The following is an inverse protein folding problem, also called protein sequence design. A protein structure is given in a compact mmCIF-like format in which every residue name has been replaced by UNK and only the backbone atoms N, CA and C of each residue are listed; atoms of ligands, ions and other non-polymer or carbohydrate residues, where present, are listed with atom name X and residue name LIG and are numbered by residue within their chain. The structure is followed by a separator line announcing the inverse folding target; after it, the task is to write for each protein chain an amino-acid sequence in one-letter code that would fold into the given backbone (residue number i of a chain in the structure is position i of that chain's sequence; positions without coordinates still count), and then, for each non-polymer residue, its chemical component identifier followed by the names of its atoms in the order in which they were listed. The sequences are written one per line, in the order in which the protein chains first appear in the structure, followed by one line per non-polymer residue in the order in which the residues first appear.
data_IF_314972042150
#
_entry.id   IF_314972042150
#
_cell.length_a   1.000
_cell.length_b   1.000
_cell.length_c   1.000
_cell.angle_alpha   90.00
_cell.angle_beta   90.00
_cell.angle_gamma   90.00
#
_symmetry.space_group_name_H-M   'P 1'
#
loop_
_entity.id
_entity.type
_entity.pdbx_description
1 polymer ?
#
# COMPACT_ATOMS: atom_id res chain seq x y z
N UNK A 1 -13.54 55.52 -38.08
CA UNK A 1 -14.60 54.58 -37.96
C UNK A 1 -14.32 53.15 -37.16
N UNK A 2 -13.64 52.37 -38.37
CA UNK A 2 -13.26 51.23 -38.42
C UNK A 2 -12.13 50.99 -36.85
N UNK A 3 -11.00 51.96 -37.04
CA UNK A 3 -10.23 52.10 -35.78
C UNK A 3 -10.36 52.21 -34.64
N UNK A 4 -11.45 52.75 -34.60
CA UNK A 4 -11.86 53.07 -33.16
C UNK A 4 -12.97 51.63 -32.33
N UNK A 5 -13.84 51.10 -33.52
CA UNK A 5 -14.25 50.21 -33.18
C UNK A 5 -13.19 48.43 -32.72
N UNK A 6 -11.93 48.49 -33.86
CA UNK A 6 -10.90 47.66 -33.51
C UNK A 6 -10.19 48.02 -32.23
N UNK A 7 -10.38 49.33 -31.54
CA UNK A 7 -9.81 49.84 -30.54
C UNK A 7 -10.39 49.13 -29.60
N UNK A 8 -11.66 49.29 -29.09
CA UNK A 8 -12.54 48.86 -28.48
C UNK A 8 -12.77 47.51 -28.17
N UNK A 9 -12.68 46.87 -29.54
CA UNK A 9 -12.85 45.35 -29.37
C UNK A 9 -11.97 44.75 -28.82
N UNK A 10 -10.47 45.59 -29.04
CA UNK A 10 -9.15 45.15 -28.55
C UNK A 10 -9.13 45.20 -26.98
N UNK A 11 -9.76 46.09 -26.74
CA UNK A 11 -10.43 46.41 -24.81
C UNK A 11 -10.97 45.83 -24.31
N UNK A 12 -12.28 44.96 -24.86
CA UNK A 12 -13.17 44.05 -24.53
C UNK A 12 -12.31 42.62 -24.48
N UNK A 13 -11.39 42.61 -25.72
CA UNK A 13 -10.99 40.74 -25.18
C UNK A 13 -9.94 40.92 -24.05
N UNK A 14 -9.07 41.83 -24.10
CA UNK A 14 -8.59 41.95 -22.61
C UNK A 14 -9.25 42.40 -21.63
N UNK A 15 -9.98 42.97 -21.42
CA UNK A 15 -11.12 42.60 -20.45
C UNK A 15 -11.45 41.15 -20.07
N UNK A 16 -11.80 40.44 -21.24
CA UNK A 16 -12.73 39.45 -21.01
C UNK A 16 -11.37 38.34 -20.55
N UNK A 17 -10.72 37.90 -21.27
CA UNK A 17 -9.52 37.20 -21.28
C UNK A 17 -8.87 37.41 -19.84
N UNK A 18 -9.53 38.68 -19.43
CA UNK A 18 -8.68 38.57 -17.69
C UNK A 18 -9.26 38.15 -16.90
N UNK A 19 -10.76 38.32 -17.10
CA UNK A 19 -11.99 37.84 -16.41
C UNK A 19 -11.73 36.80 -16.31
N UNK A 20 -11.87 35.89 -17.73
CA UNK A 20 -11.57 34.28 -17.42
C UNK A 20 -10.74 33.68 -16.96
N UNK A 21 -9.49 34.33 -17.11
CA UNK A 21 -8.24 34.00 -16.17
C UNK A 21 -8.95 33.80 -14.79
N UNK A 22 -9.19 35.02 -14.06
CA UNK A 22 -10.05 34.75 -12.64
C UNK A 22 -10.54 33.78 -12.64
N UNK A 23 -11.89 33.59 -13.44
CA UNK A 23 -13.34 33.00 -13.11
C UNK A 23 -12.36 31.15 -13.53
N UNK A 24 -11.13 30.96 -13.78
CA UNK A 24 -10.48 29.86 -14.10
C UNK A 24 -9.68 29.23 -13.09
N UNK A 25 -9.28 30.05 -12.06
CA UNK A 25 -8.70 29.84 -10.44
C UNK A 25 -9.09 28.62 -9.59
N UNK A 26 -10.94 29.16 -9.68
CA UNK A 26 -11.52 28.07 -8.49
C UNK A 26 -11.32 26.58 -9.49
N UNK A 27 -11.17 26.37 -10.80
CA UNK A 27 -11.01 25.29 -11.32
C UNK A 27 -9.60 24.63 -10.98
N UNK A 28 -8.86 25.70 -11.45
CA UNK A 28 -7.21 25.44 -11.25
C UNK A 28 -6.94 24.21 -9.33
N UNK A 29 -7.81 25.28 -8.88
CA UNK A 29 -7.88 24.99 -7.39
C UNK A 29 -8.22 23.43 -7.13
N UNK A 30 -9.32 22.91 -7.55
CA UNK A 30 -10.02 22.00 -7.39
C UNK A 30 -9.29 20.82 -7.98
N UNK A 31 -8.85 20.80 -9.69
CA UNK A 31 -7.65 19.89 -10.05
C UNK A 31 -6.05 19.64 -9.30
N UNK A 32 -5.47 20.82 -8.43
CA UNK A 32 -4.76 20.77 -7.04
C UNK A 32 -5.13 19.70 -6.08
N UNK A 33 -6.37 20.12 -5.91
CA UNK A 33 -6.66 19.16 -4.41
C UNK A 33 -7.15 17.39 -5.30
N UNK A 34 -7.51 17.66 -6.53
CA UNK A 34 -7.96 16.10 -6.74
C UNK A 34 -6.58 15.46 -6.72
N UNK A 35 -5.40 16.31 -7.40
CA UNK A 35 -4.30 15.73 -7.98
C UNK A 35 -3.52 15.37 -6.40
N UNK A 36 -3.76 15.90 -5.10
CA UNK A 36 -3.00 15.67 -4.48
C UNK A 36 -3.53 14.34 -3.26
N UNK A 37 -5.01 14.44 -3.74
CA UNK A 37 -6.11 13.66 -2.94
C UNK A 37 -5.55 12.53 -3.20
N UNK A 38 -5.10 12.24 -4.92
CA UNK A 38 -4.79 11.09 -5.82
C UNK A 38 -3.30 10.27 -5.02
N UNK A 39 -2.26 11.38 -4.54
CA UNK A 39 -1.29 11.14 -3.87
C UNK A 39 -1.06 10.85 -2.73
N UNK A 40 -2.21 11.18 -1.82
CA UNK A 40 -2.63 10.94 -0.50
C UNK A 40 -2.93 9.20 -0.52
N UNK A 41 -4.21 9.04 -1.38
CA UNK A 41 -4.31 7.82 -1.06
C UNK A 41 -3.18 6.72 -1.77
N UNK A 42 -2.39 7.08 -2.47
CA UNK A 42 -0.96 6.15 -3.03
C UNK A 42 -0.54 6.03 -1.85
N UNK A 43 0.33 7.09 -1.09
CA UNK A 43 1.11 7.38 0.20
C UNK A 43 0.17 6.71 0.64
N UNK A 44 -1.22 6.59 1.37
CA UNK A 44 -1.81 5.72 2.41
C UNK A 44 -1.67 4.29 1.79
N UNK A 45 -1.91 3.77 0.73
CA UNK A 45 -1.58 2.65 0.55
C UNK A 45 -0.21 1.99 0.82
N UNK A 46 0.64 2.82 0.55
CA UNK A 46 2.01 2.29 1.05
C UNK A 46 2.27 2.30 1.84
N UNK A 47 1.99 2.98 3.02
CA UNK A 47 2.50 3.12 4.08
C UNK A 47 1.61 1.81 4.48
N UNK A 48 0.09 0.95 4.54
CA UNK A 48 -0.43 -0.01 4.80
C UNK A 48 0.81 -1.26 4.33
N UNK A 49 1.23 -0.79 3.45
CA UNK A 49 1.90 -1.79 2.62
C UNK A 49 3.68 -2.08 3.48
N UNK A 50 3.85 -0.93 3.58
CA UNK A 50 4.81 -1.21 4.93
C UNK A 50 4.76 -1.44 6.33
N UNK A 51 3.69 -1.41 6.70
CA UNK A 51 3.02 -1.70 7.87
C UNK A 51 3.04 -3.27 7.93
N UNK A 52 2.49 -4.22 6.82
CA UNK A 52 2.47 -5.33 6.36
C UNK A 52 3.69 -5.74 6.41
N UNK A 53 5.04 -5.30 5.85
CA UNK A 53 5.92 -5.85 6.30
C UNK A 53 6.62 -5.66 7.62
N UNK A 54 6.50 -4.46 8.37
CA UNK A 54 6.91 -4.36 9.47
C UNK A 54 6.46 -5.62 10.76
N UNK A 55 5.19 -6.22 10.25
CA UNK A 55 4.36 -7.00 11.27
C UNK A 55 5.15 -8.41 10.31
N UNK A 56 5.10 -8.63 9.54
CA UNK A 56 5.91 -9.79 8.99
C UNK A 56 7.31 -10.04 9.87
N UNK A 57 7.97 -9.26 9.88
CA UNK A 57 9.62 -9.07 10.23
C UNK A 57 9.30 -8.95 11.98
N UNK A 58 8.49 -8.31 12.37
CA UNK A 58 7.77 -8.61 14.05
C UNK A 58 7.68 -10.10 14.61
N UNK A 59 6.89 -10.91 13.52
CA UNK A 59 6.36 -11.96 13.84
C UNK A 59 7.70 -13.31 13.43
N UNK A 60 8.24 -13.19 12.62
CA UNK A 60 9.59 -13.96 12.12
C UNK A 60 10.05 -13.85 13.53
N UNK A 61 10.38 -12.75 14.29
CA UNK A 61 11.41 -12.18 15.18
C UNK A 61 10.76 -13.15 16.98
N UNK A 62 9.67 -13.22 16.29
CA UNK A 62 8.85 -14.01 17.78
C UNK A 62 8.81 -15.61 17.50
N UNK A 63 8.86 -16.10 16.47
CA UNK A 63 8.59 -17.02 15.85
C UNK A 63 10.03 -17.72 16.16
N UNK A 64 11.16 -16.70 15.97
CA UNK A 64 12.03 -17.83 16.09
C UNK A 64 12.35 -17.32 17.92
N UNK A 65 12.14 -16.35 18.69
CA UNK A 65 11.82 -16.73 20.00
C UNK A 65 12.02 -17.54 20.84
N UNK A 66 10.59 -18.14 20.48
CA UNK A 66 9.69 -18.66 20.72
C UNK A 66 10.70 -20.69 20.58
N UNK A 67 11.04 -20.69 19.39
CA UNK A 67 11.77 -21.77 18.75
C UNK A 67 10.67 -22.40 17.97
N UNK A 68 9.56 -21.84 17.36
CA UNK A 68 8.39 -22.19 16.88
C UNK A 68 8.70 -23.43 15.75
N UNK A 69 9.67 -23.32 15.18
CA UNK A 69 10.55 -23.83 14.44
C UNK A 69 11.07 -25.06 14.66
N UNK A 70 11.76 -25.23 15.92
CA UNK A 70 12.25 -26.73 16.67
C UNK A 70 11.16 -27.47 17.30
N UNK A 71 10.20 -26.75 17.87
CA UNK A 71 9.04 -27.99 17.87
C UNK A 71 8.67 -27.99 16.79
N UNK A 72 8.48 -27.69 15.86
CA UNK A 72 7.56 -28.37 14.49
C UNK A 72 8.65 -29.32 13.98
N UNK A 73 10.02 -29.05 14.16
CA UNK A 73 10.61 -29.95 13.56
C UNK A 73 11.10 -31.37 14.11
N UNK A 74 10.87 -31.07 15.30
CA UNK A 74 10.58 -31.76 16.56
C UNK A 74 9.53 -33.41 16.35
N UNK A 75 8.38 -32.22 15.93
CA UNK A 75 7.26 -33.08 15.79
C UNK A 75 7.22 -34.04 14.30
N UNK A 76 8.05 -33.47 13.28
CA UNK A 76 8.20 -34.09 12.00
C UNK A 76 9.26 -35.14 12.37
N UNK A 77 9.87 -35.19 13.18
CA UNK A 77 11.09 -35.72 13.59
C UNK A 77 10.41 -37.04 14.16
N UNK A 78 9.17 -37.12 14.86
CA UNK A 78 8.54 -38.38 15.62
C UNK A 78 7.78 -39.24 14.39
N UNK A 79 8.03 -38.30 13.33
CA UNK A 79 7.14 -39.15 12.19
C UNK A 79 7.77 -40.26 11.89
N UNK A 80 6.84 -41.75 11.61
CA UNK A 80 7.80 -42.95 10.49
C UNK A 80 8.54 -42.60 9.52
N UNK A 81 9.82 -42.57 9.19
CA UNK A 81 10.58 -42.70 8.47
C UNK A 81 10.22 -42.50 6.84
N UNK A 82 9.13 -43.34 6.57
CA UNK A 82 8.73 -43.11 4.97
C UNK A 82 7.48 -42.08 5.04
N UNK A 83 7.08 -41.71 6.28
CA UNK A 83 6.08 -40.59 6.37
C UNK A 83 7.13 -39.27 6.41
N UNK A 84 7.84 -39.00 7.05
CA UNK A 84 8.75 -38.24 6.73
C UNK A 84 9.19 -37.85 5.43
N UNK A 85 9.49 -38.53 5.27
CA UNK A 85 10.06 -38.85 3.29
C UNK A 85 9.18 -38.38 2.56
N UNK A 86 8.07 -38.86 2.75
CA UNK A 86 6.61 -38.29 1.56
C UNK A 86 6.51 -36.83 1.90
N UNK A 87 6.50 -36.65 3.49
CA UNK A 87 5.73 -35.02 3.80
C UNK A 87 7.19 -33.86 3.35
N UNK A 88 8.20 -34.28 3.40
CA UNK A 88 9.37 -33.63 2.36
C UNK A 88 9.41 -33.41 0.75
N UNK A 89 8.74 -34.60 0.21
CA UNK A 89 9.14 -34.40 -0.94
C UNK A 89 7.81 -33.84 -1.91
N UNK A 90 6.65 -33.79 -0.43
CA UNK A 90 5.49 -32.69 -0.70
C UNK A 90 5.46 -32.04 -0.49
N UNK A 91 6.77 -30.99 0.01
CA UNK A 91 6.88 -29.64 0.55
C UNK A 91 5.93 -29.47 1.91
N UNK A 92 5.29 -30.23 2.68
CA UNK A 92 4.29 -30.09 3.89
C UNK A 92 4.71 -29.49 5.06
N UNK A 93 6.37 -29.85 5.38
CA UNK A 93 6.91 -29.14 6.22
C UNK A 93 6.99 -27.49 5.84
N UNK A 94 7.26 -27.21 5.27
CA UNK A 94 7.26 -25.70 4.25
C UNK A 94 6.35 -24.70 4.43
N UNK A 95 5.29 -25.73 3.63
CA UNK A 95 4.11 -25.47 3.72
C UNK A 95 3.12 -25.03 5.45
N UNK A 96 3.68 -25.99 6.00
CA UNK A 96 2.96 -25.40 7.71
C UNK A 96 3.63 -24.03 8.05
N UNK A 97 5.07 -24.24 7.81
CA UNK A 97 5.91 -22.61 8.03
C UNK A 97 5.51 -21.87 7.86
N UNK A 98 4.69 -21.80 6.24
CA UNK A 98 3.88 -20.32 5.73
C UNK A 98 3.17 -20.21 6.21
N UNK A 99 2.26 -21.19 6.39
CA UNK A 99 0.50 -21.27 7.45
C UNK A 99 0.83 -20.09 8.74
N UNK A 100 2.11 -20.88 9.33
CA UNK A 100 2.19 -20.41 11.30
C UNK A 100 2.56 -18.61 11.07
N UNK A 101 3.64 -18.41 9.98
CA UNK A 101 4.05 -17.43 9.33
C UNK A 101 3.09 -16.33 9.29
N UNK A 102 1.91 -16.86 8.44
CA UNK A 102 0.76 -16.24 8.51
C UNK A 102 -0.23 -15.42 9.73
N UNK A 103 -0.33 -16.57 10.30
CA UNK A 103 -0.81 -16.51 11.48
C UNK A 103 -0.49 -15.20 12.65
N UNK A 104 1.11 -15.49 12.26
CA UNK A 104 1.89 -14.61 13.01
C UNK A 104 2.23 -13.68 13.20
N UNK A 105 1.98 -13.01 11.73
CA UNK A 105 1.67 -11.49 10.85
C UNK A 105 0.58 -11.21 10.85
N UNK A 106 -0.41 -12.11 10.93
CA UNK A 106 -2.06 -11.60 11.03
C UNK A 106 -2.58 -11.11 12.48
N UNK A 107 -1.61 -12.07 13.70
CA UNK A 107 -1.40 -11.50 15.14
C UNK A 107 -1.00 -10.10 14.98
N UNK A 108 -0.02 -10.01 14.86
CA UNK A 108 1.02 -9.05 14.96
C UNK A 108 0.12 -7.69 14.03
N UNK A 109 -0.36 -8.09 13.16
CA UNK A 109 -1.17 -6.22 13.20
C UNK A 109 -2.54 -6.31 12.83
N UNK A 110 -3.03 -7.50 14.11
CA UNK A 110 -4.29 -7.04 14.86
C UNK A 110 -3.83 -6.26 16.08
N UNK A 111 -2.67 -6.34 16.41
CA UNK A 111 -2.03 -5.88 17.79
C UNK A 111 -1.59 -4.75 17.19
N UNK A 112 -0.86 -3.73 16.36
CA UNK A 112 -0.10 -2.65 15.78
C UNK A 112 -1.64 -2.31 15.27
N UNK A 113 -2.87 -2.35 15.29
CA UNK A 113 -4.40 -1.75 15.44
C UNK A 113 -4.97 -1.66 13.69
N UNK A 114 -4.17 -2.93 12.94
CA UNK A 114 -4.80 -2.53 11.44
C UNK A 114 -6.05 -3.03 11.48
#
# INVERSE_FOLDING_TARGET
MEYFYSALDYIVSVFGSIYDFFATIPDLFLDVFTYAWFWFIKLYIYLKIQMLEMAYNVASLLLSEYEVYTVLNMAFNKLPSDLRFACYQFGIVDSVRIVVDAFATAFVLRIMGW
#
